data_IF_238501344946
#
_entry.id   IF_238501344946
#
_cell.length_a   1.000
_cell.length_b   1.000
_cell.length_c   1.000
_cell.angle_alpha   90.00
_cell.angle_beta   90.00
_cell.angle_gamma   90.00
#
_symmetry.space_group_name_H-M   'P 1'
#
loop_
_entity.id
_entity.type
_entity.pdbx_description
1 polymer ?
#
# COMPACT_ATOMS: atom_id res chain seq x y z
N UNK A 1 28.53 -0.31 2.03
CA UNK A 1 27.22 -0.55 2.82
C UNK A 1 26.43 0.75 2.68
N UNK A 2 25.26 0.91 2.19
CA UNK A 2 24.66 2.61 2.95
C UNK A 2 24.51 2.90 4.27
N UNK A 3 24.71 3.86 4.79
CA UNK A 3 24.63 4.46 5.57
C UNK A 3 23.10 4.57 6.56
N UNK A 4 22.49 4.54 5.62
CA UNK A 4 21.01 5.19 5.45
C UNK A 4 19.65 3.66 5.70
N UNK A 5 20.62 2.88 5.13
CA UNK A 5 19.89 1.04 5.45
C UNK A 5 20.26 0.86 6.87
N UNK A 6 19.08 1.01 8.17
CA UNK A 6 19.68 1.13 9.12
C UNK A 6 20.17 -0.49 9.65
N UNK A 7 20.73 -0.30 11.00
CA UNK A 7 21.21 -1.36 11.48
C UNK A 7 20.65 -2.72 11.58
N UNK A 8 19.53 -3.17 10.73
CA UNK A 8 18.67 -4.18 10.89
C UNK A 8 17.69 -3.83 12.08
N UNK A 9 16.55 -4.36 12.28
CA UNK A 9 15.71 -4.10 13.54
C UNK A 9 15.48 -6.04 13.85
N UNK A 10 15.75 -6.11 15.35
CA UNK A 10 15.00 -7.10 15.82
C UNK A 10 13.46 -7.56 15.05
N UNK A 11 13.67 -9.15 15.18
CA UNK A 11 12.56 -9.62 14.38
C UNK A 11 11.51 -9.50 15.43
N UNK A 12 10.75 -9.03 16.19
CA UNK A 12 8.99 -9.12 16.84
C UNK A 12 8.60 -10.34 16.09
N UNK A 13 9.03 -11.32 17.02
CA UNK A 13 8.16 -13.02 16.88
C UNK A 13 7.11 -12.70 17.60
N UNK A 14 5.67 -12.87 17.17
CA UNK A 14 4.39 -12.94 18.06
C UNK A 14 4.90 -14.31 18.97
N UNK A 15 4.79 -14.56 19.83
CA UNK A 15 4.53 -15.66 20.39
C UNK A 15 3.50 -16.85 20.02
N UNK A 16 2.57 -16.29 19.20
CA UNK A 16 1.32 -16.88 19.17
C UNK A 16 1.57 -17.47 17.38
N UNK A 17 1.02 -18.78 17.67
CA UNK A 17 1.03 -19.27 15.94
C UNK A 17 -0.08 -18.51 14.60
N UNK A 18 0.76 -18.57 13.48
CA UNK A 18 0.14 -17.91 12.47
C UNK A 18 -1.39 -18.57 12.19
N UNK A 19 -2.12 -18.01 12.19
CA UNK A 19 -3.56 -18.40 11.96
C UNK A 19 -3.91 -18.72 10.68
N UNK A 20 -4.41 -20.11 10.27
CA UNK A 20 -4.56 -20.71 8.59
C UNK A 20 -4.92 -19.42 7.85
N UNK A 21 -4.58 -19.52 6.49
CA UNK A 21 -5.16 -18.12 5.96
C UNK A 21 -6.72 -18.43 5.57
N UNK A 22 -6.91 -19.67 5.40
CA UNK A 22 -9.09 -19.97 5.41
C UNK A 22 -9.43 -18.81 6.77
N UNK A 23 -9.11 -19.10 7.59
CA UNK A 23 -9.61 -18.64 9.45
C UNK A 23 -9.28 -17.02 9.14
N UNK A 24 -7.87 -16.79 8.71
CA UNK A 24 -7.93 -15.22 8.48
C UNK A 24 -8.66 -14.39 7.33
N UNK A 25 -8.59 -15.24 6.22
CA UNK A 25 -9.68 -15.04 5.31
C UNK A 25 -11.68 -14.53 6.11
N UNK A 26 -11.55 -15.49 6.26
CA UNK A 26 -13.15 -15.89 7.40
C UNK A 26 -13.06 -14.79 8.12
N UNK A 27 -12.27 -14.39 8.58
CA UNK A 27 -12.22 -13.69 10.07
C UNK A 27 -13.07 -11.81 9.67
N UNK A 28 -12.21 -11.69 8.02
CA UNK A 28 -12.11 -10.37 7.25
C UNK A 28 -13.71 -10.13 7.10
N UNK A 29 -14.44 -11.08 6.76
CA UNK A 29 -16.02 -11.11 6.09
C UNK A 29 -16.71 -11.27 7.33
N UNK A 30 -16.31 -12.18 8.16
CA UNK A 30 -17.38 -12.12 9.67
C UNK A 30 -17.09 -11.23 10.92
N UNK A 31 -15.57 -11.56 11.43
CA UNK A 31 -15.31 -11.07 12.60
C UNK A 31 -15.15 -9.65 12.82
N UNK A 32 -14.66 -8.95 11.65
CA UNK A 32 -14.35 -7.72 11.26
C UNK A 32 -14.55 -6.92 10.34
N UNK A 33 -15.83 -7.63 9.52
CA UNK A 33 -16.91 -7.31 8.63
C UNK A 33 -17.23 -5.59 8.88
N UNK A 34 -18.22 -5.49 10.05
CA UNK A 34 -18.28 -4.23 10.03
C UNK A 34 -16.87 -3.46 10.29
N UNK A 35 -16.29 -3.16 10.80
CA UNK A 35 -14.90 -2.39 11.08
C UNK A 35 -13.68 -2.01 9.51
N UNK A 36 -13.71 -3.02 9.07
CA UNK A 36 -12.95 -3.31 7.91
C UNK A 36 -13.32 -3.85 6.37
N UNK A 37 -14.13 -4.69 6.41
CA UNK A 37 -14.64 -5.03 4.90
C UNK A 37 -15.52 -4.35 4.67
N UNK A 38 -16.71 -3.59 5.64
CA UNK A 38 -17.85 -2.81 4.81
C UNK A 38 -17.44 -1.68 4.87
N UNK A 39 -16.61 -1.28 5.34
CA UNK A 39 -16.23 0.27 5.02
C UNK A 39 -15.03 0.12 4.10
N UNK A 40 -14.66 -0.99 3.64
CA UNK A 40 -13.36 -0.84 2.53
C UNK A 40 -14.61 -1.07 1.62
N UNK A 41 -15.50 -1.77 1.11
CA UNK A 41 -16.46 -1.94 -0.09
C UNK A 41 -17.16 -0.60 0.05
N UNK A 42 -17.73 -0.17 1.33
CA UNK A 42 -18.28 1.82 0.84
C UNK A 42 -17.06 2.15 0.00
N UNK A 43 -15.91 2.38 0.43
CA UNK A 43 -15.11 3.37 -0.09
C UNK A 43 -15.07 2.71 -1.24
N UNK A 44 -14.90 2.00 -1.67
CA UNK A 44 -15.28 0.97 -3.01
C UNK A 44 -15.93 1.87 -3.57
N UNK A 45 -17.16 1.93 -3.77
CA UNK A 45 -18.43 2.54 -4.19
C UNK A 45 -18.59 4.12 -3.91
N UNK A 46 -18.46 4.53 -2.65
CA UNK A 46 -18.94 5.93 -2.98
C UNK A 46 -17.75 6.79 -3.56
N UNK A 47 -16.57 6.19 -3.81
CA UNK A 47 -15.80 6.77 -4.65
C UNK A 47 -15.27 6.61 -6.09
N UNK A 48 -15.90 5.13 -6.63
CA UNK A 48 -15.57 4.65 -7.79
C UNK A 48 -14.51 4.26 -7.76
N UNK A 49 -13.69 3.62 -6.88
CA UNK A 49 -12.33 3.58 -6.96
C UNK A 49 -12.13 1.96 -7.84
N UNK A 50 -12.89 1.41 -7.99
CA UNK A 50 -12.92 0.11 -8.97
C UNK A 50 -13.94 0.43 -9.81
N UNK A 51 -13.84 -0.07 -11.12
CA UNK A 51 -14.49 -0.33 -11.83
C UNK A 51 -14.14 -1.20 -13.30
N UNK A 52 -15.57 -1.79 -14.48
CA UNK A 52 -15.66 -2.51 -14.96
C UNK A 52 -13.86 -2.39 -16.07
N UNK A 53 -12.74 -3.51 -16.24
CA UNK A 53 -11.98 -3.62 -17.14
C UNK A 53 -10.81 -2.57 -16.54
N UNK A 54 -10.92 -2.06 -15.09
CA UNK A 54 -10.04 -1.88 -14.36
C UNK A 54 -8.55 -2.76 -14.14
N UNK A 55 -6.73 -2.16 -14.48
CA UNK A 55 -5.81 -2.84 -14.13
C UNK A 55 -5.22 -2.37 -12.93
N UNK A 56 -5.34 -2.99 -11.65
CA UNK A 56 -5.35 -2.27 -9.95
C UNK A 56 -3.51 -2.86 -9.26
N UNK A 57 -2.56 -2.12 -9.80
CA UNK A 57 -1.45 -2.16 -9.20
C UNK A 57 -1.59 -2.35 -7.44
N UNK A 58 -1.29 -2.89 -6.68
CA UNK A 58 -1.90 -3.01 -5.04
C UNK A 58 -0.65 -2.68 -4.44
N UNK A 59 0.02 -1.63 -3.77
CA UNK A 59 1.52 -1.19 -3.44
C UNK A 59 1.26 -1.94 -2.24
N UNK A 60 2.37 -3.07 -1.99
CA UNK A 60 2.64 -3.48 -0.66
C UNK A 60 4.37 -3.25 -0.05
N UNK A 61 3.42 -2.62 1.10
CA UNK A 61 5.42 -2.07 1.92
C UNK A 61 5.45 -3.00 3.13
N UNK A 62 4.69 -4.22 3.27
CA UNK A 62 4.87 -5.16 4.32
C UNK A 62 4.56 -4.94 5.96
N UNK A 63 3.93 -3.65 5.81
CA UNK A 63 3.18 -3.13 7.02
C UNK A 63 1.60 -3.61 6.67
N UNK A 64 1.36 -3.71 8.07
CA UNK A 64 -0.62 -4.25 7.98
C UNK A 64 -1.34 -4.02 7.61
N UNK A 65 -1.27 -2.20 7.48
CA UNK A 65 -2.56 -1.78 6.52
C UNK A 65 -2.17 -2.28 4.88
N UNK A 66 -1.09 -2.38 3.86
CA UNK A 66 -0.99 -2.65 3.16
C UNK A 66 -1.54 -4.33 2.86
N UNK A 67 -0.90 -5.22 3.89
CA UNK A 67 -1.43 -6.42 3.39
C UNK A 67 -2.75 -6.18 4.00
N UNK A 68 -3.30 -6.11 4.77
CA UNK A 68 -4.72 -5.77 5.22
C UNK A 68 -5.56 -5.43 3.48
N UNK A 69 -5.52 -4.55 3.14
CA UNK A 69 -5.90 -3.94 1.79
C UNK A 69 -5.71 -4.50 0.79
N UNK A 70 -4.69 -5.59 0.54
CA UNK A 70 -4.10 -6.78 -0.24
C UNK A 70 -4.86 -7.89 0.36
N UNK A 71 -5.75 -8.16 1.00
CA UNK A 71 -6.55 -9.13 1.79
C UNK A 71 -7.88 -8.94 1.34
N UNK A 72 -8.23 -7.35 1.31
CA UNK A 72 -8.94 -6.86 0.90
C UNK A 72 -9.85 -6.79 -0.96
N UNK A 73 -9.05 -6.64 -1.47
CA UNK A 73 -8.57 -6.50 -2.66
C UNK A 73 -8.76 -7.90 -3.36
N UNK A 74 -8.62 -9.52 -2.68
CA UNK A 74 -8.86 -10.69 -3.24
C UNK A 74 -9.82 -11.18 -2.92
N UNK A 75 -10.48 -10.75 -1.68
CA UNK A 75 -11.86 -10.95 -0.93
C UNK A 75 -12.54 -10.63 -2.23
N UNK A 76 -12.66 -9.30 -2.47
CA UNK A 76 -13.69 -8.38 -3.54
C UNK A 76 -13.57 -9.52 -4.63
N UNK A 77 -12.28 -9.55 -5.44
CA UNK A 77 -12.45 -9.94 -6.68
C UNK A 77 -13.06 -11.50 -6.31
N UNK A 78 -13.43 -12.66 -5.38
CA UNK A 78 -13.71 -13.67 -5.04
C UNK A 78 -14.97 -13.61 -5.01
N UNK A 79 -15.48 -12.20 -5.00
CA UNK A 79 -17.08 -11.99 -4.75
C UNK A 79 -17.49 -11.96 -6.23
N UNK A 80 -16.71 -11.40 -7.69
CA UNK A 80 -17.16 -11.49 -8.84
C UNK A 80 -18.27 -10.66 -9.15
N UNK A 81 -18.33 -9.59 -8.85
CA UNK A 81 -19.41 -8.25 -8.88
C UNK A 81 -18.95 -7.33 -10.15
N UNK A 82 -17.33 -7.30 -10.43
CA UNK A 82 -16.83 -6.44 -11.30
C UNK A 82 -15.42 -7.15 -12.05
N UNK A 83 -15.23 -7.01 -13.29
CA UNK A 83 -14.28 -7.67 -13.82
C UNK A 83 -12.83 -6.58 -14.09
N UNK A 84 -12.18 -6.85 -12.64
CA UNK A 84 -10.82 -6.33 -12.64
C UNK A 84 -9.38 -7.13 -12.73
N UNK A 85 -8.46 -6.42 -13.06
CA UNK A 85 -6.96 -6.95 -12.47
C UNK A 85 -6.25 -6.79 -11.43
N UNK A 86 -5.40 -7.80 -10.78
CA UNK A 86 -4.42 -7.59 -9.60
C UNK A 86 -3.24 -7.42 -9.69
N UNK A 87 -2.85 -6.27 -9.77
CA UNK A 87 -1.14 -6.71 -9.54
C UNK A 87 -0.51 -6.19 -8.16
N UNK A 88 0.66 -7.66 -7.47
CA UNK A 88 0.64 -6.83 -6.27
C UNK A 88 1.99 -6.28 -6.48
N UNK A 89 2.37 -5.26 -5.84
CA UNK A 89 3.60 -5.17 -6.33
C UNK A 89 4.30 -4.95 -4.95
N UNK A 90 5.72 -4.97 -4.88
CA UNK A 90 6.50 -4.19 -3.57
C UNK A 90 7.81 -3.79 -4.14
N UNK A 91 8.03 -2.38 -4.08
CA UNK A 91 9.63 -1.74 -4.23
C UNK A 91 10.35 -2.11 -2.88
N UNK A 92 11.61 -2.69 -3.62
CA UNK A 92 12.73 -2.78 -2.71
C UNK A 92 13.51 -1.57 -2.77
N UNK A 93 13.49 -0.88 -1.57
CA UNK A 93 14.41 0.33 -1.68
C UNK A 93 15.39 -0.10 -1.35
N UNK A 94 16.20 -1.44 -1.20
CA UNK A 94 17.32 -1.64 -0.49
C UNK A 94 16.79 -2.19 1.26
N UNK A 95 16.00 -2.89 1.33
CA UNK A 95 16.13 -3.29 2.61
C UNK A 95 16.44 -3.94 3.18
N UNK A 96 17.02 -4.20 4.68
CA UNK A 96 17.66 -5.34 5.42
C UNK A 96 16.92 -6.48 4.66
N UNK A 97 18.17 -7.93 4.61
CA UNK A 97 17.75 -8.62 4.25
C UNK A 97 16.54 -9.69 4.43
N UNK A 98 16.67 -9.31 6.28
CA UNK A 98 15.67 -9.65 7.07
C UNK A 98 14.33 -9.52 6.81
N UNK A 99 14.03 -8.13 6.36
CA UNK A 99 13.06 -7.44 6.47
C UNK A 99 12.40 -7.88 4.82
N UNK A 100 13.18 -7.94 3.95
CA UNK A 100 12.32 -8.36 2.78
C UNK A 100 12.26 -9.93 2.70
N UNK A 101 13.05 -10.72 3.58
CA UNK A 101 12.24 -12.10 3.88
C UNK A 101 11.16 -12.23 4.25
N UNK A 102 11.28 -11.78 5.67
CA UNK A 102 9.86 -11.19 6.28
C UNK A 102 8.77 -10.58 5.57
N UNK A 103 8.57 -9.85 4.49
CA UNK A 103 7.38 -9.30 3.41
C UNK A 103 7.58 -10.50 2.86
N UNK A 104 8.53 -11.52 2.33
CA UNK A 104 8.24 -12.82 1.29
C UNK A 104 7.39 -13.97 2.41
N UNK A 105 7.50 -14.23 3.11
CA UNK A 105 7.09 -15.05 4.44
C UNK A 105 5.43 -14.63 4.54
N UNK A 106 5.47 -13.22 5.01
CA UNK A 106 4.00 -12.78 5.17
C UNK A 106 3.19 -12.56 4.16
N UNK A 107 3.39 -12.61 2.84
CA UNK A 107 2.83 -12.80 1.54
C UNK A 107 3.08 -14.16 1.27
N UNK A 108 3.12 -14.85 1.24
CA UNK A 108 3.24 -16.44 1.12
C UNK A 108 2.25 -16.63 2.22
N UNK A 109 2.39 -16.65 3.48
CA UNK A 109 1.16 -17.25 4.30
C UNK A 109 -0.15 -16.43 4.38
N UNK A 110 0.00 -15.41 3.55
CA UNK A 110 -1.62 -14.56 2.95
C UNK A 110 -1.97 -14.95 1.87
N UNK A 111 -1.36 -15.72 0.98
CA UNK A 111 -1.40 -16.36 -0.28
C UNK A 111 -1.41 -14.83 -1.51
N UNK A 112 -0.77 -13.79 -1.34
CA UNK A 112 -0.68 -12.80 -1.93
C UNK A 112 0.27 -13.06 -3.29
N UNK A 113 0.60 -12.80 -4.54
CA UNK A 113 1.10 -13.28 -5.36
C UNK A 113 2.05 -12.05 -5.73
N UNK A 114 2.66 -11.25 -4.75
CA UNK A 114 3.65 -10.32 -4.54
C UNK A 114 4.61 -10.44 -5.81
N UNK A 115 5.03 -9.30 -6.77
CA UNK A 115 6.05 -9.14 -7.45
C UNK A 115 6.83 -8.19 -6.74
N UNK A 116 7.65 -8.61 -6.10
CA UNK A 116 9.25 -7.87 -5.80
C UNK A 116 9.90 -7.30 -6.72
N UNK A 117 10.04 -6.27 -6.66
CA UNK A 117 11.38 -5.54 -7.74
C UNK A 117 12.60 -4.38 -7.39
N UNK A 118 13.21 -3.85 -7.55
CA UNK A 118 14.29 -2.94 -6.89
C UNK A 118 14.08 -1.50 -7.75
N UNK A 119 13.93 -0.97 -6.87
CA UNK A 119 14.31 0.74 -6.92
C UNK A 119 15.71 1.32 -6.74
N UNK A 120 16.41 0.69 -6.09
CA UNK A 120 17.14 1.57 -5.76
C UNK A 120 17.73 3.25 -5.22
N UNK A 121 16.83 3.01 -4.58
CA UNK A 121 16.27 4.53 -3.89
C UNK A 121 17.26 5.10 -3.11
N UNK A 122 17.63 4.07 -2.08
CA UNK A 122 18.61 4.68 -0.83
C UNK A 122 20.49 4.74 -1.43
N UNK A 123 20.44 3.88 -2.66
CA UNK A 123 21.97 4.70 -2.83
C UNK A 123 21.48 5.82 -3.57
N UNK A 124 20.56 6.49 -4.42
CA UNK A 124 20.75 7.79 -4.62
C UNK A 124 20.07 8.83 -3.90
N UNK A 125 18.96 8.55 -3.03
CA UNK A 125 18.89 9.46 -1.84
C UNK A 125 20.72 9.80 -1.01
N UNK A 126 21.50 8.44 -0.52
CA UNK A 126 23.00 8.89 -0.18
C UNK A 126 23.53 9.70 -0.22
N UNK A 127 23.47 9.72 -1.95
CA UNK A 127 24.19 10.30 -3.21
C UNK A 127 23.75 11.97 -3.12
N UNK A 128 22.60 12.13 -3.24
CA UNK A 128 21.87 13.40 -3.62
C UNK A 128 21.36 14.28 -2.93
N UNK A 129 21.01 13.87 -2.01
CA UNK A 129 19.83 14.60 -0.16
C UNK A 129 20.49 13.83 1.22
N UNK A 130 21.52 14.60 1.87
CA UNK A 130 21.99 14.24 3.05
C UNK A 130 21.47 15.15 3.88
N UNK A 131 20.61 16.08 3.53
CA UNK A 131 20.36 17.04 4.81
C UNK A 131 18.50 16.44 4.58
N UNK A 132 17.66 16.36 3.62
CA UNK A 132 16.37 16.18 3.69
C UNK A 132 15.91 14.58 3.03
N UNK A 133 16.69 13.24 3.40
CA UNK A 133 16.24 12.29 2.43
C UNK A 133 15.18 11.78 3.00
N UNK A 134 14.48 11.90 3.84
CA UNK A 134 12.68 11.37 4.14
C UNK A 134 12.15 11.88 2.88
N UNK A 135 11.88 13.02 2.37
CA UNK A 135 11.11 13.84 1.32
C UNK A 135 11.56 13.43 0.23
N UNK A 136 12.83 13.23 -0.50
CA UNK A 136 13.52 12.63 -1.01
C UNK A 136 13.26 11.24 -1.79
N UNK A 137 13.11 10.53 -0.75
CA UNK A 137 12.92 8.93 -0.52
C UNK A 137 11.50 9.14 -0.68
N UNK A 138 10.33 9.34 0.04
CA UNK A 138 8.89 9.27 -0.16
C UNK A 138 8.68 9.27 -1.47
N UNK A 139 9.07 10.70 -2.21
CA UNK A 139 8.84 11.14 -3.26
C UNK A 139 9.53 10.65 -4.64
N UNK A 140 10.59 9.71 -4.99
CA UNK A 140 11.26 8.65 -5.52
C UNK A 140 10.18 7.07 -5.38
N UNK A 141 10.15 7.08 -4.27
CA UNK A 141 9.69 5.59 -3.88
C UNK A 141 8.16 5.25 -4.85
N UNK A 142 6.92 6.76 -4.46
CA UNK A 142 6.36 6.84 -5.20
C UNK A 142 6.34 6.90 -6.34
N UNK A 143 7.11 7.57 -7.56
CA UNK A 143 7.56 7.77 -8.38
C UNK A 143 8.08 6.23 -8.88
N UNK A 144 8.16 5.50 -8.65
CA UNK A 144 9.34 3.89 -8.94
C UNK A 144 7.73 3.01 -8.95
N UNK A 145 7.39 3.08 -8.04
CA UNK A 145 5.43 2.59 -7.77
C UNK A 145 4.81 2.71 -9.05
N UNK A 146 4.58 4.47 -9.86
CA UNK A 146 3.84 4.30 -10.95
C UNK A 146 4.70 4.22 -11.97
N UNK A 147 5.98 4.67 -11.94
CA UNK A 147 6.86 2.96 -13.07
C UNK A 147 6.29 2.19 -13.20
N UNK A 148 6.41 0.98 -12.46
CA UNK A 148 5.88 -0.24 -12.59
C UNK A 148 4.90 -0.33 -12.76
N UNK A 149 3.67 0.00 -12.04
CA UNK A 149 2.49 -0.13 -12.22
C UNK A 149 1.65 0.41 -14.08
N UNK A 150 2.76 1.17 -14.31
CA UNK A 150 2.54 1.70 -15.64
C UNK A 150 3.06 0.31 -16.78
N UNK A 151 4.26 -0.25 -16.42
CA UNK A 151 4.86 -1.30 -17.32
C UNK A 151 4.42 -2.29 -17.01
N UNK A 152 3.68 -2.73 -16.16
CA UNK A 152 2.67 -3.83 -16.17
C UNK A 152 1.19 -3.43 -17.02
N UNK A 153 0.88 -2.40 -16.95
CA UNK A 153 -0.79 -2.08 -17.86
C UNK A 153 -1.42 -1.45 -16.88
N UNK A 154 -1.27 -1.20 -15.80
CA UNK A 154 -2.05 -0.96 -14.44
C UNK A 154 -2.55 0.42 -14.92
N UNK A 155 -3.75 1.19 -14.68
CA UNK A 155 -4.35 2.08 -15.09
C UNK A 155 -5.23 2.62 -13.85
N UNK A 156 -4.74 2.02 -12.40
CA UNK A 156 -4.97 2.00 -11.11
C UNK A 156 -3.83 1.89 -10.19
N UNK A 157 -3.41 3.18 -9.37
CA UNK A 157 -2.29 2.92 -7.98
C UNK A 157 -2.85 2.77 -6.42
N UNK A 158 -3.53 1.42 -6.09
CA UNK A 158 -4.27 1.23 -4.35
C UNK A 158 -2.72 1.44 -3.60
N UNK A 159 -3.00 2.34 -2.34
CA UNK A 159 -1.94 2.63 -1.85
C UNK A 159 -2.85 2.35 -0.48
N UNK A 160 -2.18 1.93 0.80
CA UNK A 160 -3.04 1.00 2.18
C UNK A 160 -3.08 2.51 2.64
N UNK A 161 -3.08 3.45 2.65
CA UNK A 161 -3.68 4.99 3.93
C UNK A 161 -4.77 4.71 4.27
N UNK A 162 -5.17 4.63 5.58
CA UNK A 162 -6.35 4.72 6.51
C UNK A 162 -6.77 5.83 6.62
N UNK A 163 -8.17 6.37 7.51
CA UNK A 163 -9.25 7.28 7.99
C UNK A 163 -7.96 8.26 8.54
N UNK A 164 -7.19 7.63 9.86
CA UNK A 164 -6.34 8.44 10.44
C UNK A 164 -5.21 8.80 9.91
N UNK A 165 -4.74 8.56 9.03
CA UNK A 165 -3.43 9.26 7.80
C UNK A 165 -3.89 10.46 6.97
N UNK A 166 -5.24 10.11 6.70
CA UNK A 166 -6.15 11.31 6.01
C UNK A 166 -5.98 12.39 7.43
N UNK A 167 -6.80 12.03 8.53
CA UNK A 167 -7.14 13.30 9.29
C UNK A 167 -5.64 13.52 9.71
N UNK A 168 -4.60 13.23 10.05
CA UNK A 168 -3.24 13.55 10.46
C UNK A 168 -2.93 14.16 9.19
N UNK A 169 -2.74 14.17 8.09
CA UNK A 169 -2.31 15.20 6.94
C UNK A 169 -2.87 16.25 7.11
N UNK A 170 -4.27 16.05 7.21
CA UNK A 170 -4.97 17.20 7.35
C UNK A 170 -4.70 18.54 8.40
N UNK A 171 -4.54 17.84 9.59
CA UNK A 171 -3.82 18.55 10.86
C UNK A 171 -2.58 18.93 10.72
N UNK A 172 -1.65 18.69 10.33
CA UNK A 172 -0.37 18.67 9.35
C UNK A 172 -0.42 19.94 8.33
N UNK A 173 -1.38 19.63 7.57
CA UNK A 173 -1.26 21.34 6.24
C UNK A 173 -1.96 22.37 7.37
N UNK A 174 -3.12 22.08 8.05
CA UNK A 174 -3.48 23.04 8.97
C UNK A 174 -2.91 24.26 9.50
N UNK A 175 -2.19 23.03 10.44
CA UNK A 175 -1.16 23.50 11.53
C UNK A 175 0.17 24.29 11.12
N UNK A 176 0.49 23.70 9.74
CA UNK A 176 1.91 23.80 9.78
C UNK A 176 2.10 24.23 8.22
N UNK A 177 1.49 24.05 7.55
CA UNK A 177 1.41 24.87 6.31
C UNK A 177 0.48 25.98 6.00
N UNK A 178 -0.96 26.12 6.78
CA UNK A 178 -1.16 27.47 6.44
C UNK A 178 -2.21 27.24 5.72
N UNK A 179 -2.52 25.83 5.14
CA UNK A 179 -3.25 25.73 3.74
C UNK A 179 -4.50 24.16 4.46
N UNK A 180 -5.31 24.05 3.81
CA UNK A 180 -6.46 23.23 3.95
C UNK A 180 -6.48 22.40 2.57
N UNK A 181 -5.14 21.56 2.57
CA UNK A 181 -5.34 20.08 1.72
C UNK A 181 -5.24 19.01 2.26
N UNK A 182 -5.80 17.97 2.12
CA UNK A 182 -5.87 16.43 2.73
C UNK A 182 -5.38 15.42 1.43
N UNK A 183 -5.71 14.60 1.96
CA UNK A 183 -4.91 12.78 0.71
C UNK A 183 -6.85 12.59 0.63
N UNK A 184 -6.82 13.04 -1.06
CA UNK A 184 -8.28 12.63 -1.63
C UNK A 184 -8.35 10.82 -1.47
N UNK A 185 -9.52 10.62 -1.79
CA UNK A 185 -9.96 9.28 -1.59
C UNK A 185 -8.92 8.70 -3.08
N UNK A 186 -9.46 9.30 -4.33
CA UNK A 186 -8.92 8.80 -5.31
C UNK A 186 -8.17 10.32 -6.18
N UNK A 187 -7.09 10.13 -6.70
CA UNK A 187 -6.54 11.57 -7.79
C UNK A 187 -5.75 11.10 -8.75
N UNK A 188 -5.62 11.91 -9.92
CA UNK A 188 -5.13 11.35 -11.07
C UNK A 188 -3.51 12.11 -10.63
N UNK A 189 -2.60 11.60 -11.08
CA UNK A 189 -1.49 11.73 -10.97
C UNK A 189 -0.80 12.56 -12.22
N UNK A 190 -0.52 13.78 -11.38
CA UNK A 190 0.11 15.21 -11.99
C UNK A 190 1.48 14.53 -13.08
N UNK A 191 1.63 13.35 -13.43
CA UNK A 191 2.80 13.35 -14.34
C UNK A 191 2.71 11.72 -14.86
N UNK A 192 1.14 11.40 -14.24
CA UNK A 192 1.24 10.45 -14.98
C UNK A 192 -0.38 10.24 -15.61
N UNK A 193 -0.79 10.81 -16.34
CA UNK A 193 -2.28 11.31 -17.12
C UNK A 193 -3.01 9.84 -17.31
N UNK A 194 -2.74 8.85 -17.53
CA UNK A 194 -3.29 7.76 -17.76
C UNK A 194 -3.50 7.13 -16.07
N UNK A 195 -2.71 7.04 -15.11
CA UNK A 195 -2.51 6.64 -13.89
C UNK A 195 -3.30 7.16 -12.49
N UNK A 196 -5.02 7.20 -12.10
CA UNK A 196 -5.08 7.19 -11.17
C UNK A 196 -4.51 6.92 -9.84
N UNK A 197 -4.41 7.19 -8.44
CA UNK A 197 -4.22 6.75 -7.24
C UNK A 197 -5.68 6.59 -6.46
N UNK A 198 -5.41 5.99 -5.96
CA UNK A 198 -6.80 5.33 -4.82
C UNK A 198 -6.34 4.79 -3.73
N UNK A 199 -7.43 5.05 -3.00
CA UNK A 199 -7.08 4.88 -1.13
C UNK A 199 -8.32 4.13 -0.63
N UNK A 200 -7.99 2.61 -1.10
CA UNK A 200 -9.53 1.96 -0.15
C UNK A 200 -9.90 1.82 1.02
N UNK A 201 -8.72 2.03 1.89
CA UNK A 201 -8.87 1.94 3.01
C UNK A 201 -9.46 3.63 4.09
N UNK A 202 -9.91 4.50 3.07
CA UNK A 202 -10.24 5.73 3.00
C UNK A 202 -10.87 6.01 4.55
N UNK A 203 -12.26 5.05 5.14
CA UNK A 203 -13.19 4.92 6.11
C UNK A 203 -12.72 3.97 7.04
N UNK A 204 -11.48 3.17 6.85
CA UNK A 204 -11.15 2.49 7.93
C UNK A 204 -10.15 3.07 9.22
N UNK A 205 -10.89 2.41 9.84
CA UNK A 205 -9.91 3.08 11.40
C UNK A 205 -8.93 2.59 11.48
N UNK A 206 -7.57 2.86 11.86
CA UNK A 206 -6.28 1.85 12.45
C UNK A 206 -6.90 1.56 13.99
#
# INVERSE_FOLDING_TARGET
MSSISGKGCERLIPTEEKKPLEEIERSLVKKYRKHIWTKFVRAVKDYNLVEEGDKIAVAISGGKDSLLMAKCFQELKKHGQMNFELEFIAMDPGYHPQIKELLIENCNHLGIPVHIYEGKVFEVVDKMARDYPCYLCARMRRGSLYSKARELGCNKLALGHHYNDVIETTLLNVLYAGNFKTMLPKFKAANFEEMELIRPLYYVEE
#
